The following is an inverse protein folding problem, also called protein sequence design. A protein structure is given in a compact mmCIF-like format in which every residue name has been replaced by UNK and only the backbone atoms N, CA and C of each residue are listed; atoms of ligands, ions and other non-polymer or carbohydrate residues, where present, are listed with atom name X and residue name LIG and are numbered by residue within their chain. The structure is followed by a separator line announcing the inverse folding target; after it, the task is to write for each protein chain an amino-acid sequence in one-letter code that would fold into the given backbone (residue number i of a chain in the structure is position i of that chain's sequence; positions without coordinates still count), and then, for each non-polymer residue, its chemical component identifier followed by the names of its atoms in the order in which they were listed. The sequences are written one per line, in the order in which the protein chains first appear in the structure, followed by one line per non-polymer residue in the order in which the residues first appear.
data_IF_241976849311
#
_entry.id   IF_241976849311
#
_cell.length_a   1.000
_cell.length_b   1.000
_cell.length_c   1.000
_cell.angle_alpha   90.00
_cell.angle_beta   90.00
_cell.angle_gamma   90.00
#
_symmetry.space_group_name_H-M   'P 1'
#
loop_
_entity.id
_entity.type
_entity.pdbx_description
1 polymer ?
#
# COMPACT_ATOMS: atom_id res chain seq x y z
N UNK A 1 -31.17 4.10 6.35
CA UNK A 1 -31.53 3.27 6.91
C UNK A 1 -29.82 2.12 6.59
N UNK A 2 -29.16 2.01 7.44
CA UNK A 2 -28.38 0.65 7.40
C UNK A 2 -28.60 -0.57 6.63
N UNK A 3 -27.45 -0.65 5.14
CA UNK A 3 -28.35 -1.87 4.37
C UNK A 3 -28.14 -2.99 5.22
N UNK A 4 -29.03 -3.58 4.76
CA UNK A 4 -29.37 -5.16 4.91
C UNK A 4 -27.57 -5.78 5.12
N UNK A 5 -26.92 -5.90 4.15
CA UNK A 5 -25.85 -6.40 3.60
C UNK A 5 -24.55 -6.05 4.66
N UNK A 6 -24.93 -4.85 5.65
CA UNK A 6 -23.96 -4.31 6.52
C UNK A 6 -23.67 -5.01 7.78
N UNK A 7 -24.96 -6.14 8.16
CA UNK A 7 -25.29 -7.40 9.25
C UNK A 7 -24.33 -8.53 9.13
N UNK A 8 -24.51 -9.21 7.03
CA UNK A 8 -23.58 -10.20 6.46
C UNK A 8 -22.07 -9.93 6.93
N UNK A 9 -21.53 -11.27 7.47
CA UNK A 9 -20.38 -11.89 7.30
C UNK A 9 -20.01 -11.95 5.57
N UNK A 10 -18.60 -11.84 5.15
CA UNK A 10 -18.46 -11.61 4.16
C UNK A 10 -18.64 -13.50 3.68
N UNK A 11 -18.61 -14.51 4.11
CA UNK A 11 -19.00 -15.80 3.97
C UNK A 11 -20.38 -16.04 3.42
N UNK A 12 -20.97 -15.31 4.27
CA UNK A 12 -22.70 -15.24 3.87
C UNK A 12 -23.17 -14.63 3.08
N UNK A 13 -22.23 -13.03 2.33
CA UNK A 13 -22.02 -12.87 0.96
C UNK A 13 -21.47 -13.41 -0.03
N UNK A 14 -20.85 -14.62 -0.14
CA UNK A 14 -19.98 -15.08 -1.01
C UNK A 14 -21.39 -16.80 -0.94
N UNK A 15 -21.91 -17.08 -0.02
CA UNK A 15 -23.29 -17.96 -0.40
C UNK A 15 -24.11 -17.59 -0.91
N UNK A 16 -24.99 -16.42 -0.89
CA UNK A 16 -25.94 -15.64 -0.99
C UNK A 16 -25.70 -15.38 -2.68
N UNK A 17 -24.34 -14.77 -3.11
CA UNK A 17 -24.51 -14.21 -4.53
C UNK A 17 -24.09 -15.49 -5.47
N UNK A 18 -23.57 -16.76 -4.57
CA UNK A 18 -23.26 -18.06 -5.27
C UNK A 18 -24.55 -18.50 -5.88
N UNK A 19 -25.44 -18.51 -4.84
CA UNK A 19 -26.79 -19.29 -4.76
C UNK A 19 -27.68 -18.27 -5.96
N UNK A 20 -27.41 -16.89 -5.98
CA UNK A 20 -28.16 -16.02 -6.97
C UNK A 20 -27.77 -16.87 -8.13
N UNK A 21 -26.25 -16.63 -8.15
CA UNK A 21 -25.69 -17.62 -10.11
C UNK A 21 -26.44 -18.74 -10.09
N UNK A 22 -26.25 -19.51 -9.30
CA UNK A 22 -26.37 -20.88 -9.55
C UNK A 22 -28.26 -21.41 -9.89
N UNK A 23 -28.83 -20.19 -9.61
CA UNK A 23 -30.71 -19.82 -9.81
C UNK A 23 -30.51 -19.27 -10.82
N UNK A 24 -30.00 -18.68 -11.71
CA UNK A 24 -29.77 -18.04 -12.95
C UNK A 24 -30.29 -16.61 -12.64
N UNK A 25 -29.73 -16.11 -11.76
CA UNK A 25 -30.60 -14.78 -11.09
C UNK A 25 -32.20 -14.86 -10.73
N UNK A 26 -32.32 -15.55 -10.55
CA UNK A 26 -33.83 -15.55 -9.82
C UNK A 26 -33.86 -15.60 -8.51
N UNK A 27 -33.79 -14.31 -7.91
CA UNK A 27 -34.18 -13.92 -6.70
C UNK A 27 -34.72 -14.98 -5.63
N UNK A 28 -35.97 -15.30 -6.02
CA UNK A 28 -37.10 -15.69 -5.43
C UNK A 28 -36.56 -17.58 -5.25
N UNK A 29 -36.35 -17.89 -6.22
CA UNK A 29 -35.65 -19.09 -6.43
C UNK A 29 -34.32 -19.60 -5.49
N UNK A 30 -33.49 -18.62 -5.43
CA UNK A 30 -32.45 -18.76 -4.77
C UNK A 30 -32.42 -18.21 -3.25
N UNK A 31 -33.66 -17.39 -3.20
CA UNK A 31 -33.97 -17.85 -1.63
C UNK A 31 -34.43 -18.99 -0.92
N UNK A 32 -35.12 -19.36 -1.95
CA UNK A 32 -35.95 -20.91 -1.56
C UNK A 32 -34.81 -21.58 -1.09
N UNK A 33 -33.82 -21.95 -2.50
CA UNK A 33 -32.79 -22.68 -2.40
C UNK A 33 -31.78 -22.80 -1.06
N UNK A 34 -31.12 -20.95 -1.15
CA UNK A 34 -30.63 -20.57 0.07
C UNK A 34 -31.35 -21.29 1.90
N UNK A 35 -32.53 -21.31 2.11
CA UNK A 35 -33.09 -21.94 3.04
C UNK A 35 -33.23 -23.27 3.15
N UNK A 36 -33.04 -23.85 2.00
CA UNK A 36 -33.38 -25.46 2.05
C UNK A 36 -31.26 -25.93 2.35
N UNK A 37 -30.31 -25.53 1.55
CA UNK A 37 -29.07 -25.39 2.15
C UNK A 37 -28.69 -25.38 3.12
N UNK A 38 -29.14 -24.14 3.92
CA UNK A 38 -29.10 -23.35 5.42
C UNK A 38 -29.83 -23.33 6.13
N UNK A 39 -30.17 -24.41 6.81
CA UNK A 39 -31.46 -24.51 7.24
C UNK A 39 -31.36 -24.24 8.95
N UNK A 40 -29.68 -24.16 9.41
CA UNK A 40 -29.56 -23.26 10.56
C UNK A 40 -29.55 -21.91 10.97
N UNK A 41 -29.73 -21.09 9.21
CA UNK A 41 -28.97 -19.81 9.04
C UNK A 41 -30.22 -19.24 9.47
N UNK A 42 -30.48 -17.75 9.51
CA UNK A 42 -31.32 -16.95 9.54
C UNK A 42 -31.87 -17.01 7.99
N UNK A 43 -32.99 -16.46 7.73
CA UNK A 43 -34.08 -16.18 7.14
C UNK A 43 -33.67 -15.04 6.04
N UNK A 44 -33.39 -15.46 4.89
CA UNK A 44 -32.93 -14.39 4.11
C UNK A 44 -33.91 -14.25 2.91
N UNK A 45 -34.29 -12.52 2.78
CA UNK A 45 -35.51 -12.22 2.06
C UNK A 45 -34.75 -12.45 0.50
N UNK A 46 -35.19 -12.18 -0.65
CA UNK A 46 -34.70 -12.53 -1.97
C UNK A 46 -34.24 -11.16 -2.26
N UNK A 47 -34.66 -9.69 -1.87
CA UNK A 47 -34.00 -8.54 -2.41
C UNK A 47 -32.72 -8.48 -1.40
N UNK A 48 -31.90 -9.27 -0.68
CA UNK A 48 -31.14 -9.21 0.03
C UNK A 48 -29.84 -9.73 -1.05
N UNK A 49 -30.51 -11.56 -2.28
CA UNK A 49 -29.91 -11.76 -3.11
C UNK A 49 -29.76 -10.55 -4.45
N UNK A 50 -30.50 -9.50 -4.67
CA UNK A 50 -30.32 -8.37 -5.56
C UNK A 50 -29.37 -7.54 -4.83
N UNK A 51 -29.35 -7.00 -4.02
CA UNK A 51 -28.71 -6.28 -3.21
C UNK A 51 -27.11 -6.71 -3.20
N UNK A 52 -26.90 -7.23 -2.61
CA UNK A 52 -25.11 -8.20 -2.61
C UNK A 52 -24.88 -8.29 -4.29
N UNK A 53 -25.65 -8.41 -5.47
CA UNK A 53 -25.27 -8.96 -6.57
C UNK A 53 -24.88 -7.49 -7.01
N UNK A 54 -25.85 -6.45 -6.67
CA UNK A 54 -25.65 -4.69 -7.25
C UNK A 54 -24.61 -4.59 -6.50
N UNK A 55 -24.70 -4.75 -4.97
CA UNK A 55 -23.19 -4.23 -4.08
C UNK A 55 -21.90 -4.50 -4.59
N UNK A 56 -21.96 -6.05 -5.08
CA UNK A 56 -20.76 -6.32 -5.85
C UNK A 56 -20.39 -6.02 -7.61
N UNK A 57 -21.68 -6.08 -8.04
CA UNK A 57 -21.46 -5.77 -9.39
C UNK A 57 -20.74 -3.91 -9.85
N UNK A 58 -21.52 -2.85 -8.85
CA UNK A 58 -21.18 -1.82 -8.89
C UNK A 58 -19.95 -1.48 -7.91
N UNK A 59 -19.39 -2.34 -6.99
CA UNK A 59 -18.77 -1.29 -5.87
C UNK A 59 -17.62 -2.54 -5.81
N UNK A 60 -17.76 -3.84 -5.96
CA UNK A 60 -16.93 -4.60 -5.99
C UNK A 60 -16.51 -5.31 -4.78
N UNK A 61 -16.06 -6.53 -4.22
CA UNK A 61 -15.67 -6.89 -3.13
C UNK A 61 -15.04 -5.56 -2.29
N UNK A 62 -15.74 -5.27 -1.17
CA UNK A 62 -15.41 -4.83 -0.16
C UNK A 62 -14.39 -5.02 0.26
N UNK A 63 -13.03 -4.95 0.12
CA UNK A 63 -11.72 -5.39 0.98
C UNK A 63 -11.79 -4.08 2.01
N UNK A 64 -11.76 -4.06 3.12
CA UNK A 64 -11.49 -2.95 3.96
C UNK A 64 -10.02 -3.16 3.63
N UNK A 65 -9.93 -1.70 3.07
CA UNK A 65 -8.83 -1.20 2.61
C UNK A 65 -7.56 -1.68 3.98
N UNK A 66 -7.15 -2.47 4.29
CA UNK A 66 -6.43 -2.10 5.83
C UNK A 66 -5.33 -0.98 5.22
N UNK A 67 -5.70 0.16 5.74
CA UNK A 67 -4.95 1.28 5.60
C UNK A 67 -4.51 0.89 7.04
N UNK A 68 -3.27 0.09 6.92
CA UNK A 68 -1.80 0.36 7.46
C UNK A 68 -2.51 1.66 7.96
N UNK A 69 -2.94 2.46 8.82
CA UNK A 69 -2.88 3.78 8.86
C UNK A 69 -1.44 3.56 9.75
N UNK A 70 -0.33 3.83 9.04
CA UNK A 70 1.25 4.33 9.38
C UNK A 70 0.53 5.67 10.04
N UNK A 71 0.39 5.77 11.47
CA UNK A 71 0.15 6.80 12.46
C UNK A 71 1.40 6.55 12.91
N UNK A 72 1.98 7.24 12.33
CA UNK A 72 3.28 7.76 12.37
C UNK A 72 3.01 9.04 13.45
N UNK A 73 3.20 8.93 14.72
CA UNK A 73 2.65 10.28 15.28
C UNK A 73 3.23 11.66 14.77
N UNK A 74 2.69 12.91 14.74
CA UNK A 74 3.34 13.65 14.33
C UNK A 74 4.74 14.49 14.69
N UNK A 75 4.81 13.85 15.82
CA UNK A 75 5.99 14.14 16.54
C UNK A 75 7.27 12.99 15.92
N UNK A 76 6.95 11.89 15.45
CA UNK A 76 8.26 11.00 14.80
C UNK A 76 8.24 11.91 12.97
N UNK A 77 7.36 11.94 12.42
CA UNK A 77 7.77 13.60 11.28
C UNK A 77 8.71 14.73 11.50
N UNK A 78 8.11 15.18 12.45
CA UNK A 78 9.65 16.52 13.05
C UNK A 78 11.03 15.75 13.03
N UNK A 79 10.74 14.89 14.34
CA UNK A 79 12.19 14.10 14.34
C UNK A 79 12.65 13.80 12.92
N UNK A 80 12.39 12.80 11.80
CA UNK A 80 13.06 12.63 10.81
C UNK A 80 13.44 13.96 10.05
N UNK A 81 12.46 15.37 9.82
CA UNK A 81 12.94 16.31 9.18
C UNK A 81 14.08 16.93 9.50
N UNK A 82 14.15 17.12 10.88
CA UNK A 82 15.28 18.24 11.90
C UNK A 82 16.75 16.79 11.33
N UNK A 83 16.74 15.53 11.40
CA UNK A 83 17.72 13.95 11.23
C UNK A 83 18.09 14.43 9.93
N UNK A 84 17.05 14.72 9.02
CA UNK A 84 17.31 14.72 7.18
C UNK A 84 18.15 16.18 7.10
N UNK A 85 17.36 17.33 7.77
CA UNK A 85 17.87 18.70 7.72
C UNK A 85 19.50 18.47 8.46
N UNK A 86 19.68 18.00 9.46
CA UNK A 86 20.98 17.70 9.86
C UNK A 86 22.10 17.06 9.34
N UNK A 87 21.56 16.37 8.79
CA UNK A 87 22.84 15.10 7.84
C UNK A 87 21.72 14.95 6.76
N UNK A 88 21.42 15.47 5.66
CA UNK A 88 21.46 15.37 4.51
C UNK A 88 21.58 13.86 3.67
N UNK A 89 22.78 13.21 4.23
CA UNK A 89 23.33 12.25 3.83
C UNK A 89 22.62 11.03 4.81
N UNK A 90 22.15 10.78 5.47
CA UNK A 90 21.33 10.04 6.43
C UNK A 90 20.48 9.11 6.04
N UNK A 91 20.77 8.18 6.08
CA UNK A 91 20.15 6.66 5.04
C UNK A 91 18.71 6.52 6.14
N UNK A 92 17.75 6.37 5.69
CA UNK A 92 16.28 6.14 6.15
C UNK A 92 16.19 5.38 7.06
N UNK A 93 17.32 3.54 6.99
CA UNK A 93 17.27 3.14 7.21
C UNK A 93 18.02 3.04 9.35
N UNK A 94 18.99 4.34 8.52
CA UNK A 94 19.78 4.79 10.05
C UNK A 94 18.80 5.83 10.79
N UNK A 95 18.13 6.93 10.19
CA UNK A 95 16.59 7.32 10.89
C UNK A 95 16.19 6.50 11.64
N UNK A 96 15.17 5.41 11.36
CA UNK A 96 14.50 4.60 11.62
C UNK A 96 15.30 3.80 13.06
N UNK A 97 16.51 3.62 12.98
CA UNK A 97 17.18 2.76 14.15
C UNK A 97 17.06 3.69 15.59
N UNK A 98 17.43 4.91 14.34
CA UNK A 98 17.86 5.96 15.95
C UNK A 98 16.16 6.54 16.63
N UNK A 99 15.46 6.41 15.72
CA UNK A 99 13.85 6.62 16.33
C UNK A 99 13.16 5.55 16.80
N UNK A 100 13.48 4.18 16.40
CA UNK A 100 12.62 2.79 16.98
C UNK A 100 12.01 2.34 16.35
N UNK A 101 11.47 3.07 14.90
CA UNK A 101 10.34 2.53 13.80
C UNK A 101 10.83 1.80 13.15
N UNK A 102 10.08 1.44 12.00
CA UNK A 102 9.93 0.68 10.84
C UNK A 102 10.26 1.09 10.28
N UNK A 103 11.10 1.59 9.18
CA UNK A 103 12.40 2.15 8.48
C UNK A 103 11.06 2.30 7.07
N UNK A 104 9.69 1.45 7.02
CA UNK A 104 9.12 1.50 5.43
C UNK A 104 8.06 2.73 6.04
N UNK A 105 8.14 2.94 7.51
CA UNK A 105 6.86 4.32 7.44
C UNK A 105 7.56 5.56 7.26
N UNK A 106 8.41 5.72 7.13
CA UNK A 106 9.78 7.07 6.74
C UNK A 106 9.31 6.75 5.45
N UNK A 107 9.38 5.96 4.22
CA UNK A 107 9.28 5.80 2.77
C UNK A 107 8.05 5.96 2.45
N UNK A 108 6.61 5.74 3.11
CA UNK A 108 5.10 6.17 3.22
C UNK A 108 4.98 7.03 3.97
N UNK A 109 5.39 8.01 4.69
CA UNK A 109 4.82 8.87 5.49
C UNK A 109 3.95 9.74 5.05
N UNK A 110 4.06 10.59 3.74
CA UNK A 110 3.54 11.72 2.93
C UNK A 110 2.90 10.98 2.26
N UNK A 111 1.52 10.50 2.33
CA UNK A 111 0.20 10.14 0.83
C UNK A 111 0.57 10.77 0.00
N UNK A 112 -0.15 10.18 -1.02
CA UNK A 112 -0.19 10.65 -2.46
C UNK A 112 -1.11 10.17 -2.92
N UNK A 113 -2.24 11.03 -2.69
CA UNK A 113 -3.64 10.85 -3.16
C UNK A 113 -4.15 11.16 -4.62
N UNK A 114 -3.24 11.58 -5.42
CA UNK A 114 -3.54 11.39 -7.42
C UNK A 114 -2.18 10.91 -7.73
N UNK A 115 -2.57 10.72 -9.19
CA UNK A 115 -1.79 10.69 -10.03
C UNK A 115 -1.26 11.76 -10.61
N UNK A 116 -1.46 12.87 -10.79
CA UNK A 116 -0.59 14.22 -10.90
C UNK A 116 -0.10 14.71 -9.66
N UNK A 117 -0.22 14.46 -7.74
CA UNK A 117 0.67 15.01 -7.46
C UNK A 117 2.02 14.05 -7.37
N UNK A 118 1.45 12.69 -7.49
CA UNK A 118 2.66 11.60 -7.85
C UNK A 118 3.91 12.28 -8.97
N UNK A 119 3.15 12.68 -9.95
CA UNK A 119 3.92 13.09 -11.29
C UNK A 119 4.79 14.40 -10.92
N UNK A 120 3.98 15.30 -10.04
CA UNK A 120 4.93 16.39 -9.67
C UNK A 120 5.52 16.29 -8.99
N UNK A 121 5.40 15.26 -7.89
CA UNK A 121 7.02 14.84 -6.93
C UNK A 121 8.09 14.40 -7.98
N UNK A 122 7.99 13.07 -8.70
CA UNK A 122 8.62 12.81 -9.10
C UNK A 122 9.41 13.83 -10.02
N UNK A 123 8.29 14.65 -10.56
CA UNK A 123 9.34 15.88 -11.68
C UNK A 123 10.08 17.11 -11.15
N UNK A 124 9.28 17.21 -9.74
CA UNK A 124 10.24 18.28 -9.05
C UNK A 124 11.58 17.39 -8.30
N UNK A 125 11.61 16.30 -8.00
CA UNK A 125 12.46 15.86 -7.25
C UNK A 125 13.89 15.60 -8.49
N UNK A 126 13.06 15.60 -9.74
CA UNK A 126 14.69 14.82 -10.66
C UNK A 126 15.08 16.43 -11.11
N UNK A 127 14.32 17.28 -11.34
CA UNK A 127 14.67 19.00 -11.48
C UNK A 127 15.82 19.49 -10.12
N UNK A 128 15.39 18.85 -8.74
CA UNK A 128 16.16 19.18 -7.73
C UNK A 128 17.49 18.25 -8.00
N UNK A 129 17.68 16.84 -8.43
CA UNK A 129 18.79 16.50 -8.42
C UNK A 129 19.85 16.72 -9.80
N UNK A 130 18.91 17.54 -11.00
CA UNK A 130 19.31 18.44 -11.94
C UNK A 130 20.30 19.45 -11.78
N UNK A 131 19.75 20.34 -10.51
CA UNK A 131 20.14 21.48 -10.57
C UNK A 131 21.08 21.15 -9.49
N UNK A 132 21.58 20.43 -8.41
CA UNK A 132 22.16 19.77 -7.63
C UNK A 132 23.54 19.14 -8.53
N UNK A 133 23.92 19.66 -9.21
CA UNK A 133 25.63 19.79 -9.89
C UNK A 133 26.37 19.03 -9.09
N UNK A 134 26.84 19.40 -7.87
CA UNK A 134 27.91 18.72 -6.75
C UNK A 134 27.51 17.40 -6.60
N UNK A 135 26.03 16.93 -6.07
CA UNK A 135 25.64 15.58 -5.74
C UNK A 135 25.85 15.02 -7.27
N UNK A 136 25.65 15.18 -8.28
CA UNK A 136 26.02 14.75 -9.83
C UNK A 136 27.58 14.19 -9.61
N UNK A 137 28.40 14.91 -9.54
CA UNK A 137 29.91 15.12 -9.96
C UNK A 137 30.73 14.45 -8.75
N UNK A 138 30.28 14.25 -7.10
CA UNK A 138 30.43 13.51 -6.41
C UNK A 138 30.12 11.79 -6.57
N UNK A 139 28.53 11.41 -7.31
CA UNK A 139 28.64 10.04 -7.99
C UNK A 139 29.22 10.09 -8.88
N UNK A 140 29.19 10.58 -10.11
CA UNK A 140 30.32 10.21 -10.84
C UNK A 140 31.89 9.69 -10.44
N UNK A 141 31.91 10.39 -9.19
CA UNK A 141 33.79 10.42 -8.86
C UNK A 141 33.39 9.06 -8.00
N UNK A 142 32.39 8.96 -7.71
CA UNK A 142 32.28 7.55 -6.33
C UNK A 142 31.73 6.21 -7.15
N UNK A 143 31.53 6.44 -8.61
CA UNK A 143 31.49 5.09 -9.32
C UNK A 143 32.67 5.10 -9.46
N UNK A 144 33.49 5.78 -10.53
CA UNK A 144 35.11 6.05 -11.07
C UNK A 144 35.90 5.35 -10.20
N UNK A 145 35.69 5.91 -8.75
CA UNK A 145 36.47 5.19 -7.83
C UNK A 145 36.11 3.76 -7.91
N UNK A 146 34.73 3.15 -7.25
CA UNK A 146 34.64 2.07 -7.13
C UNK A 146 35.05 1.18 -8.45
N UNK A 147 35.26 1.78 -9.51
CA UNK A 147 35.56 0.89 -10.62
C UNK A 147 37.00 0.54 -10.75
N UNK A 148 37.88 1.81 -10.40
CA UNK A 148 39.08 1.59 -10.09
C UNK A 148 39.86 0.85 -9.27
N UNK A 149 39.37 0.73 -7.96
CA UNK A 149 39.66 -0.56 -6.90
C UNK A 149 38.69 -1.62 -6.84
N UNK A 150 37.87 -1.80 -7.79
CA UNK A 150 37.70 -2.90 -8.18
C UNK A 150 38.63 -3.93 -9.19
N UNK A 151 38.92 -3.12 -10.34
CA UNK A 151 40.45 -3.14 -11.51
C UNK A 151 41.44 -4.24 -10.59
N UNK A 152 41.86 -2.85 -9.33
CA UNK A 152 42.91 -3.08 -8.78
C UNK A 152 42.92 -4.85 -7.72
N UNK A 153 41.51 -5.25 -7.28
CA UNK A 153 41.29 -5.71 -6.21
C UNK A 153 40.70 -7.19 -7.86
N UNK A 154 40.79 -7.16 -8.59
CA UNK A 154 40.65 -8.01 -9.84
C UNK A 154 39.24 -8.19 -9.45
N UNK A 155 38.70 -7.50 -9.32
CA UNK A 155 36.86 -8.29 -9.25
C UNK A 155 36.83 -8.50 -7.86
N UNK A 156 37.38 -8.57 -6.82
CA UNK A 156 37.51 -9.26 -5.86
C UNK A 156 36.02 -8.23 -4.72
N UNK A 157 36.16 -8.46 -3.60
CA UNK A 157 35.63 -7.41 -2.17
C UNK A 157 36.51 -5.98 -2.38
N UNK A 158 35.95 -4.95 -2.67
CA UNK A 158 36.42 -3.79 -2.67
C UNK A 158 35.91 -2.67 -1.77
N UNK A 159 34.42 -2.72 -1.07
CA UNK A 159 33.65 -1.61 -0.76
C UNK A 159 34.27 -0.91 0.50
N UNK A 160 35.07 -2.26 1.34
CA UNK A 160 35.99 -1.80 2.45
C UNK A 160 37.04 -0.82 2.44
N UNK A 161 37.58 -0.90 1.11
CA UNK A 161 38.43 -0.19 0.69
C UNK A 161 38.45 1.42 0.52
N UNK A 162 36.93 1.85 0.22
CA UNK A 162 36.43 2.61 -0.43
C UNK A 162 35.75 3.13 0.78
N UNK A 163 36.12 4.32 1.66
CA UNK A 163 35.96 5.09 2.97
C UNK A 163 35.14 6.21 2.43
#
# INVERSE_FOLDING_TARGET
MPSTIDSLSAREVADIHYIYGFCDGNARAASREYHQRFPTRPAVDYRVFLAVHRELSENGLHRPHRERASTVPVDVDEQVLRLVYQDPTISTRRIALQLGINHVQIVYSTPISTREELLQKVMAAASQIKENRTVLKKTVRSVALRSTVCMDENGGHFENLIN
#
